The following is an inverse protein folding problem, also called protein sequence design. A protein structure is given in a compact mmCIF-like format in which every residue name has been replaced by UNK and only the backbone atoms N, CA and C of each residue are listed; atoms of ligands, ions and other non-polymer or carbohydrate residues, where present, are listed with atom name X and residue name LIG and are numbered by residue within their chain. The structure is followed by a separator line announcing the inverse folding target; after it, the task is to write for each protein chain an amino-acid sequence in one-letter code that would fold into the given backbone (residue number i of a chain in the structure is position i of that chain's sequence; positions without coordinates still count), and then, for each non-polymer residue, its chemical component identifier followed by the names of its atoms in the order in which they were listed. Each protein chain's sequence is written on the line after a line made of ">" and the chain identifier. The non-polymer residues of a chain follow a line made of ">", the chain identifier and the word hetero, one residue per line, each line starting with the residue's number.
data_IF_516102182272
#
_entry.id   IF_516102182272
#
_cell.length_a   1.000
_cell.length_b   1.000
_cell.length_c   1.000
_cell.angle_alpha   90.00
_cell.angle_beta   90.00
_cell.angle_gamma   90.00
#
_symmetry.space_group_name_H-M   'P 1'
#
loop_
_entity.id
_entity.type
_entity.pdbx_description
1 polymer ?
#
# COMPACT_ATOMS: atom_id res chain seq x y z
N UNK A 1 31.71 -16.94 -17.00
CA UNK A 1 30.67 -17.76 -15.92
C UNK A 1 31.09 -17.26 -14.71
N UNK A 2 30.27 -15.92 -13.89
CA UNK A 2 30.53 -15.82 -12.55
C UNK A 2 29.82 -16.70 -11.51
N UNK A 3 30.29 -17.47 -10.64
CA UNK A 3 29.84 -18.37 -10.44
C UNK A 3 30.41 -17.55 -8.67
N UNK A 4 28.94 -16.71 -8.73
CA UNK A 4 28.86 -16.76 -7.19
C UNK A 4 28.54 -17.89 -6.13
N UNK A 5 29.55 -17.17 -4.85
CA UNK A 5 29.45 -17.99 -3.70
C UNK A 5 28.08 -18.36 -3.28
N UNK A 6 27.87 -19.54 -2.85
CA UNK A 6 26.62 -20.29 -2.00
C UNK A 6 25.43 -19.05 -1.38
N UNK A 7 26.26 -17.99 -0.59
CA UNK A 7 25.63 -17.13 0.33
C UNK A 7 25.38 -15.88 -0.56
N UNK A 8 25.99 -15.46 -1.77
CA UNK A 8 25.92 -14.29 -2.44
C UNK A 8 24.65 -14.80 -3.09
N UNK A 9 25.04 -16.11 -4.18
CA UNK A 9 23.69 -16.57 -4.89
C UNK A 9 22.06 -16.75 -4.02
N UNK A 10 22.37 -17.31 -2.71
CA UNK A 10 20.94 -17.23 -1.75
C UNK A 10 20.32 -16.01 -1.29
N UNK A 11 21.31 -14.86 -1.07
CA UNK A 11 20.89 -13.64 -0.83
C UNK A 11 20.58 -12.95 -2.34
N UNK A 12 21.27 -12.92 -3.77
CA UNK A 12 20.89 -12.58 -5.10
C UNK A 12 19.08 -13.05 -5.42
N UNK A 13 18.87 -13.95 -5.11
CA UNK A 13 17.78 -15.25 -4.93
C UNK A 13 16.45 -14.54 -4.35
N UNK A 14 16.81 -14.46 -2.98
CA UNK A 14 15.92 -13.72 -1.91
C UNK A 14 15.60 -12.00 -2.43
N UNK A 15 16.56 -11.45 -3.00
CA UNK A 15 16.02 -10.48 -3.35
C UNK A 15 15.22 -9.97 -4.44
N UNK A 16 15.83 -11.06 -5.49
CA UNK A 16 15.04 -11.18 -7.00
C UNK A 16 12.95 -11.44 -6.63
N UNK A 17 13.17 -12.61 -5.47
CA UNK A 17 11.71 -12.64 -4.81
C UNK A 17 11.06 -11.57 -4.07
N UNK A 18 11.66 -11.00 -3.54
CA UNK A 18 11.28 -9.79 -3.06
C UNK A 18 10.83 -8.60 -4.26
N UNK A 19 11.63 -8.38 -5.35
CA UNK A 19 11.29 -7.63 -6.13
C UNK A 19 10.34 -8.05 -6.80
N UNK A 20 10.22 -9.87 -7.24
CA UNK A 20 8.49 -9.91 -7.97
C UNK A 20 8.08 -9.72 -6.96
N UNK A 21 7.55 -10.51 -5.76
CA UNK A 21 6.28 -9.84 -4.57
C UNK A 21 6.31 -8.54 -4.72
N UNK A 22 7.38 -8.01 -4.66
CA UNK A 22 6.66 -5.96 -4.91
C UNK A 22 6.23 -5.70 -5.89
N UNK A 23 6.12 -6.22 -7.14
CA UNK A 23 5.69 -6.09 -8.09
C UNK A 23 4.38 -6.43 -8.39
N UNK A 24 4.48 -7.40 -7.79
CA UNK A 24 2.84 -8.42 -7.65
C UNK A 24 2.17 -7.47 -7.10
N UNK A 25 2.20 -7.02 -5.70
CA UNK A 25 1.61 -6.15 -4.78
C UNK A 25 0.75 -4.94 -5.26
N UNK A 26 2.37 -4.11 -6.17
CA UNK A 26 2.27 -2.94 -6.94
C UNK A 26 1.38 -2.92 -7.47
N UNK A 27 1.13 -4.52 -8.73
CA UNK A 27 0.09 -4.68 -9.80
C UNK A 27 -1.90 -4.36 -8.79
N UNK A 28 -1.23 -5.24 -7.94
CA UNK A 28 -2.67 -5.58 -7.41
C UNK A 28 -3.20 -4.12 -6.85
N UNK A 29 -2.47 -3.59 -5.93
CA UNK A 29 -2.72 -1.95 -5.56
C UNK A 29 -3.41 -0.58 -6.44
N UNK A 30 -2.87 -1.56 -7.83
CA UNK A 30 -3.24 -0.31 -9.01
C UNK A 30 -4.49 -1.01 -9.62
N UNK A 31 -4.95 -2.34 -9.54
CA UNK A 31 -5.82 -2.56 -10.40
C UNK A 31 -7.10 -2.52 -9.26
N UNK A 32 -7.47 -1.67 -8.00
CA UNK A 32 -8.28 -1.45 -6.80
C UNK A 32 -8.53 -0.22 -7.29
N UNK A 33 -9.99 0.16 -6.79
CA UNK A 33 -10.78 1.33 -7.45
C UNK A 33 -11.00 2.18 -5.98
N UNK A 34 -9.96 2.96 -5.66
CA UNK A 34 -10.04 3.91 -4.90
C UNK A 34 -11.68 5.19 -4.31
N UNK A 35 -11.60 5.86 -3.25
CA UNK A 35 -12.69 6.22 -3.08
C UNK A 35 -12.16 7.49 -2.25
N UNK A 36 -12.62 8.37 -2.06
CA UNK A 36 -12.73 9.31 -0.91
C UNK A 36 -13.92 8.83 0.45
N UNK A 37 -13.59 8.35 1.67
CA UNK A 37 -14.53 8.47 2.81
C UNK A 37 -14.04 9.13 4.05
N UNK A 38 -15.23 9.41 4.57
CA UNK A 38 -15.17 10.50 5.97
C UNK A 38 -15.72 9.52 7.10
N UNK A 39 -14.91 9.36 8.09
CA UNK A 39 -15.17 8.72 9.48
C UNK A 39 -15.39 9.65 10.45
N UNK A 40 -16.40 9.84 10.84
CA UNK A 40 -16.22 11.27 11.89
C UNK A 40 -15.96 12.82 10.91
N UNK A 41 -14.88 13.02 11.28
CA UNK A 41 -14.60 13.82 10.82
C UNK A 41 -12.75 13.87 10.62
N UNK A 42 -12.57 12.68 10.23
CA UNK A 42 -11.27 11.94 9.74
C UNK A 42 -11.65 11.55 7.89
N UNK A 43 -10.47 12.28 7.06
CA UNK A 43 -11.00 12.05 5.69
C UNK A 43 -9.95 11.26 5.43
N UNK A 44 -10.18 10.06 4.94
CA UNK A 44 -9.55 8.91 4.55
C UNK A 44 -9.52 8.58 2.89
N UNK A 45 -8.35 9.61 1.86
CA UNK A 45 -8.45 9.55 1.06
C UNK A 45 -7.52 8.07 0.41
N UNK A 46 -7.16 7.62 1.38
CA UNK A 46 -6.52 5.93 0.56
C UNK A 46 -7.85 4.85 0.89
N UNK A 47 -9.03 5.27 0.65
CA UNK A 47 -10.45 4.32 0.73
C UNK A 47 -9.78 3.73 -0.44
N UNK A 48 -10.65 2.07 -0.33
CA UNK A 48 -10.84 1.50 -1.44
C UNK A 48 -11.92 0.51 -1.37
N UNK A 49 -12.17 -0.21 -2.53
CA UNK A 49 -13.30 -1.89 -2.64
C UNK A 49 -12.19 -2.65 -3.22
N UNK A 50 -12.54 -3.81 -2.60
CA UNK A 50 -12.20 -5.07 -3.03
C UNK A 50 -13.13 -5.67 -2.46
N UNK A 51 -13.97 -6.36 -3.86
CA UNK A 51 -14.52 -7.48 -4.02
C UNK A 51 -14.42 -8.98 -3.27
N UNK A 52 -13.31 -8.59 -3.66
CA UNK A 52 -12.36 -9.99 -2.97
C UNK A 52 -12.12 -10.21 -1.76
N UNK A 53 -11.60 -9.14 -0.82
CA UNK A 53 -11.95 -9.61 0.57
C UNK A 53 -13.41 -9.72 1.39
N UNK A 54 -14.06 -10.71 2.14
CA UNK A 54 -14.68 -10.69 2.60
C UNK A 54 -15.38 -9.83 3.53
N UNK A 55 -14.26 -9.22 4.65
CA UNK A 55 -14.74 -8.29 4.84
C UNK A 55 -13.90 -7.05 4.91
N UNK A 56 -14.78 -6.22 5.19
CA UNK A 56 -13.89 -4.44 5.20
C UNK A 56 -12.59 -4.62 6.01
N UNK A 57 -11.92 -3.92 6.22
CA UNK A 57 -11.33 -3.18 7.24
C UNK A 57 -10.11 -1.64 7.29
N UNK A 58 -10.13 -1.55 8.80
CA UNK A 58 -9.26 -0.18 9.08
C UNK A 58 -7.93 -0.21 9.69
N UNK A 59 -7.11 0.45 8.82
CA UNK A 59 -5.84 0.24 8.87
C UNK A 59 -6.01 0.27 10.81
N UNK A 60 -4.74 0.41 11.49
CA UNK A 60 -3.98 0.69 13.03
C UNK A 60 -3.89 2.47 12.81
N UNK A 61 -3.42 2.87 12.17
CA UNK A 61 -3.19 4.26 12.37
C UNK A 61 -4.99 5.34 12.02
N UNK A 62 -5.65 4.98 11.11
CA UNK A 62 -6.87 5.43 11.21
C UNK A 62 -8.06 5.65 12.89
N UNK A 63 -7.49 3.98 13.18
CA UNK A 63 -7.67 4.02 14.44
C UNK A 63 -7.79 4.88 15.68
N UNK A 64 -5.97 4.75 15.30
CA UNK A 64 -5.42 5.65 16.50
C UNK A 64 -5.51 7.11 15.86
N UNK A 65 -6.07 7.20 15.10
CA UNK A 65 -6.16 9.06 14.69
C UNK A 65 -7.84 9.19 15.41
N UNK A 66 -8.58 8.25 15.22
CA UNK A 66 -10.11 8.33 15.73
C UNK A 66 -10.16 8.42 17.18
N UNK A 67 -9.19 7.59 17.75
CA UNK A 67 -9.03 7.62 19.15
C UNK A 67 -9.77 6.02 19.91
N UNK A 68 -10.40 5.54 18.56
CA UNK A 68 -11.38 4.17 19.17
C UNK A 68 -10.69 3.12 20.22
N UNK A 69 -11.48 2.24 20.45
CA UNK A 69 -11.35 1.02 21.03
C UNK A 69 -11.97 0.01 20.39
N UNK A 70 -11.45 -1.33 19.90
CA UNK A 70 -12.30 -2.22 19.68
C UNK A 70 -13.61 -2.61 20.40
N UNK A 71 -14.61 -2.91 19.88
CA UNK A 71 -15.74 -3.30 20.21
C UNK A 71 -15.54 -4.49 20.52
N UNK A 72 -14.76 -5.38 20.09
CA UNK A 72 -14.50 -6.80 20.44
C UNK A 72 -13.20 -6.98 19.54
N UNK A 73 -12.10 -8.23 20.41
CA UNK A 73 -11.13 -8.57 19.72
C UNK A 73 -11.59 -9.64 18.72
N UNK A 74 -10.50 -9.44 17.53
CA UNK A 74 -10.68 -10.62 16.55
C UNK A 74 -10.10 -11.81 16.61
N UNK A 75 -10.93 -12.98 16.80
CA UNK A 75 -10.54 -14.40 16.52
C UNK A 75 -9.96 -14.67 15.55
N UNK A 76 -10.49 -14.83 14.27
CA UNK A 76 -9.41 -15.22 12.63
C UNK A 76 -8.20 -14.50 12.34
N UNK A 77 -7.08 -15.59 12.18
CA UNK A 77 -6.12 -15.51 11.68
C UNK A 77 -6.42 -14.62 9.99
N UNK A 78 -6.21 -13.31 9.67
CA UNK A 78 -5.82 -12.89 8.24
C UNK A 78 -5.21 -13.61 7.68
N UNK A 79 -5.91 -14.26 6.33
CA UNK A 79 -4.74 -15.23 5.18
C UNK A 79 -5.88 -14.54 4.12
N UNK A 80 -4.70 -13.18 3.64
CA UNK A 80 -5.06 -12.58 2.48
C UNK A 80 -4.14 -12.80 1.65
N UNK A 81 -3.68 -12.18 0.11
CA UNK A 81 -2.88 -12.41 -0.59
C UNK A 81 -2.20 -11.56 -0.79
N UNK A 82 -2.43 -10.39 0.62
CA UNK A 82 -1.46 -8.93 0.94
C UNK A 82 -0.76 -9.67 1.95
N UNK A 83 0.62 -8.82 1.43
CA UNK A 83 2.13 -8.97 2.75
C UNK A 83 1.64 -7.83 3.39
N UNK A 84 1.40 -6.76 3.45
CA UNK A 84 0.61 -5.78 3.72
C UNK A 84 -0.36 -5.51 5.09
N UNK A 85 -0.77 -7.05 5.60
CA UNK A 85 -1.75 -7.45 6.48
C UNK A 85 -1.79 -8.33 6.99
N UNK A 86 -0.75 -8.20 8.48
CA UNK A 86 -0.48 -8.73 9.38
C UNK A 86 -1.30 -9.49 10.22
N UNK A 87 -2.51 -8.80 11.13
CA UNK A 87 -2.87 -8.88 12.29
C UNK A 87 -4.22 -8.73 11.91
N UNK A 88 -5.30 -9.10 12.10
CA UNK A 88 -6.72 -8.54 12.82
C UNK A 88 -6.76 -8.54 14.14
N UNK A 89 -7.19 -7.23 14.78
CA UNK A 89 -6.87 -7.05 16.18
C UNK A 89 -8.00 -6.32 16.42
N UNK A 90 -8.90 -6.68 16.43
CA UNK A 90 -10.68 -5.76 16.62
C UNK A 90 -11.36 -5.94 15.67
N UNK A 91 -12.88 -5.54 15.81
CA UNK A 91 -13.80 -5.38 15.20
C UNK A 91 -14.06 -4.22 15.52
N UNK A 92 -14.78 -3.37 14.47
CA UNK A 92 -15.72 -1.71 14.87
C UNK A 92 -16.92 -1.87 13.99
N UNK A 93 -17.61 -2.29 14.05
CA UNK A 93 -19.10 -2.40 14.01
C UNK A 93 -20.38 -1.11 13.90
N UNK A 94 -21.42 -1.62 12.62
CA UNK A 94 -22.18 -0.37 12.51
C UNK A 94 -21.42 0.99 12.62
N UNK A 95 -20.44 1.04 11.89
CA UNK A 95 -19.47 2.14 12.02
C UNK A 95 -20.00 3.34 10.53
N UNK A 96 -20.32 4.10 10.90
CA UNK A 96 -21.38 5.20 9.62
C UNK A 96 -20.20 5.83 8.97
N UNK A 97 -19.86 5.90 7.47
CA UNK A 97 -19.43 6.23 6.94
C UNK A 97 -19.66 7.12 5.84
N UNK A 98 -19.08 8.49 5.72
CA UNK A 98 -19.86 9.30 5.06
C UNK A 98 -19.00 9.65 3.87
N UNK A 99 -19.71 9.04 2.69
CA UNK A 99 -18.91 9.53 1.28
C UNK A 99 -19.78 10.40 0.48
N UNK A 100 -19.01 11.08 -0.84
CA UNK A 100 -19.66 12.02 -1.19
C UNK A 100 -20.11 11.66 -2.80
N UNK A 101 -21.33 11.76 -3.07
CA UNK A 101 -21.66 11.30 -4.62
C UNK A 101 -21.13 12.43 -5.50
N UNK A 102 -21.71 11.88 -6.83
CA UNK A 102 -20.86 12.79 -8.23
C UNK A 102 -21.72 14.38 -7.95
N UNK A 103 -22.84 14.47 -7.31
CA UNK A 103 -23.38 16.28 -6.82
C UNK A 103 -22.80 16.38 -5.78
N UNK A 104 -21.82 16.08 -5.75
CA UNK A 104 -21.12 16.49 -4.02
C UNK A 104 -21.76 16.61 -2.62
N UNK A 105 -23.38 15.50 -2.79
CA UNK A 105 -24.43 15.41 -1.56
C UNK A 105 -23.89 14.43 -0.95
N UNK A 106 -23.74 14.96 0.30
CA UNK A 106 -22.92 13.91 1.08
C UNK A 106 -24.15 12.45 0.94
N UNK A 107 -23.46 10.94 1.16
CA UNK A 107 -24.61 9.97 1.46
C UNK A 107 -23.40 9.17 2.60
N UNK A 108 -24.76 8.98 3.96
CA UNK A 108 -23.74 7.73 5.02
C UNK A 108 -24.33 6.39 4.94
N UNK A 109 -23.47 5.55 4.47
CA UNK A 109 -23.14 4.36 5.15
C UNK A 109 -23.03 3.46 6.26
N UNK A 110 -23.32 2.52 6.35
CA UNK A 110 -22.81 1.76 7.55
C UNK A 110 -22.16 0.61 7.46
N UNK A 111 -20.94 0.67 7.58
CA UNK A 111 -20.02 -0.57 7.80
C UNK A 111 -19.56 -1.44 8.91
N UNK A 112 -19.20 -2.53 8.30
CA UNK A 112 -18.47 -3.30 9.47
C UNK A 112 -16.63 -3.38 9.22
N UNK A 113 -15.57 -3.43 9.54
CA UNK A 113 -14.82 -3.16 9.84
C UNK A 113 -13.64 -3.61 10.52
N UNK A 114 -12.67 -5.01 10.15
CA UNK A 114 -11.82 -5.54 10.59
C UNK A 114 -10.40 -4.36 11.19
N UNK A 115 -9.90 -4.30 12.14
CA UNK A 115 -8.72 -3.79 12.87
C UNK A 115 -7.63 -4.31 11.61
N UNK A 116 -6.70 -3.86 11.01
CA UNK A 116 -5.53 -4.20 10.27
C UNK A 116 -4.40 -3.51 10.92
N UNK A 117 -3.54 -4.76 11.09
CA UNK A 117 -1.72 -4.14 11.14
C UNK A 117 -1.05 -3.92 10.17
N UNK A 118 -1.14 -2.61 9.31
CA UNK A 118 -0.62 -3.19 7.93
C UNK A 118 1.16 -2.17 7.78
N UNK A 119 1.32 -1.87 9.32
CA UNK A 119 2.78 -0.89 9.06
C UNK A 119 2.48 0.39 8.50
N UNK A 120 1.76 0.88 7.97
CA UNK A 120 1.73 2.06 7.48
C UNK A 120 0.81 3.49 8.38
N UNK A 121 2.08 4.48 8.09
CA UNK A 121 1.35 5.47 8.92
C UNK A 121 -0.27 6.50 8.31
N UNK A 122 -0.38 6.14 7.07
CA UNK A 122 -1.58 7.21 6.14
C UNK A 122 -2.77 5.83 6.59
N UNK A 123 -3.49 6.86 7.18
CA UNK A 123 -5.26 6.29 7.05
C UNK A 123 -5.33 5.58 5.99
N UNK A 124 -6.27 4.18 6.29
CA UNK A 124 -6.57 3.45 5.08
C UNK A 124 -7.85 2.61 5.18
N UNK A 125 -8.66 2.28 4.41
CA UNK A 125 -10.17 2.17 5.04
C UNK A 125 -10.40 1.22 3.33
N UNK A 126 -11.06 -0.17 3.98
CA UNK A 126 -11.31 -0.43 2.30
C UNK A 126 -12.94 -1.07 2.49
N UNK A 127 -13.96 -1.64 1.79
CA UNK A 127 -14.91 -2.24 1.74
C UNK A 127 -14.85 -3.39 1.01
N UNK A 128 -14.95 -4.25 2.19
CA UNK A 128 -14.65 -5.39 1.32
C UNK A 128 -16.18 -6.07 0.73
N UNK A 129 -16.50 -7.54 0.16
CA UNK A 129 -17.97 -7.51 -0.03
C UNK A 129 -19.12 -7.42 0.57
N UNK A 130 -18.64 -7.84 1.66
CA UNK A 130 -19.79 -7.86 2.93
C UNK A 130 -20.13 -6.50 2.96
N UNK A 131 -19.71 -5.25 3.16
CA UNK A 131 -19.67 -3.86 3.10
C UNK A 131 -20.55 -3.07 1.79
N UNK A 132 -19.96 -3.96 0.42
CA UNK A 132 -20.54 -3.62 -0.52
C UNK A 132 -21.72 -4.08 -0.90
N UNK A 133 -22.00 -5.73 -0.42
CA UNK A 133 -23.21 -6.01 -0.50
C UNK A 133 -24.42 -5.22 0.61
N UNK A 134 -24.35 -5.11 1.65
CA UNK A 134 -25.18 -4.48 2.56
C UNK A 134 -25.29 -2.66 2.04
N UNK A 135 -24.80 -2.32 1.03
CA UNK A 135 -25.27 -1.14 0.32
C UNK A 135 -25.52 -1.10 -1.17
N UNK A 136 -25.50 -2.63 -1.22
CA UNK A 136 -26.64 -2.84 -2.49
C UNK A 136 -24.84 -2.46 -3.37
N UNK A 137 -24.17 -2.19 -3.32
CA UNK A 137 -23.26 -1.57 -4.14
C UNK A 137 -22.50 -2.93 -5.71
N UNK A 138 -22.45 -1.53 -6.59
CA UNK A 138 -21.95 -2.37 -7.87
C UNK A 138 -20.86 -1.35 -8.27
N UNK A 139 -19.29 -1.99 -7.87
CA UNK A 139 -18.20 -1.42 -8.42
C UNK A 139 -18.04 -1.27 -9.92
N UNK A 140 -18.40 0.09 -10.66
CA UNK A 140 -18.33 0.36 -11.89
C UNK A 140 -16.86 0.62 -12.44
N UNK A 141 -15.54 -0.09 -12.25
CA UNK A 141 -14.31 0.87 -12.41
C UNK A 141 -13.96 0.95 -13.67
N UNK A 142 -14.65 0.39 -15.42
CA UNK A 142 -14.58 1.08 -16.66
C UNK A 142 -14.98 2.59 -16.47
N UNK A 143 -16.22 3.16 -15.45
CA UNK A 143 -16.89 4.26 -15.13
C UNK A 143 -16.39 5.29 -14.02
N UNK A 144 -15.25 4.66 -13.30
CA UNK A 144 -14.42 5.47 -12.28
C UNK A 144 -15.76 5.87 -11.51
N UNK A 145 -16.47 4.58 -10.89
CA UNK A 145 -18.24 4.58 -10.09
C UNK A 145 -18.24 3.75 -9.40
N UNK A 146 -18.78 4.02 -8.11
CA UNK A 146 -18.97 3.09 -7.23
C UNK A 146 -20.85 3.55 -7.15
N UNK A 147 -21.80 2.51 -7.58
CA UNK A 147 -22.96 2.49 -7.55
C UNK A 147 -23.76 2.13 -6.61
N UNK A 148 -24.57 2.68 -5.31
CA UNK A 148 -24.98 2.21 -4.15
C UNK A 148 -26.56 2.48 -3.65
N UNK A 149 -27.31 1.24 -3.66
CA UNK A 149 -29.05 1.86 -3.02
C UNK A 149 -29.08 1.62 -1.96
N UNK A 150 -29.36 2.93 -1.19
CA UNK A 150 -29.93 2.92 0.18
C UNK A 150 -31.38 3.61 0.05
N UNK A 151 -32.21 2.82 0.70
CA UNK A 151 -33.31 3.44 0.79
C UNK A 151 -34.56 3.92 -0.14
N UNK A 152 -34.53 2.83 -1.43
CA UNK A 152 -34.94 2.94 -1.99
C UNK A 152 -34.15 4.25 -3.43
N UNK A 153 -32.98 5.37 -2.72
CA UNK A 153 -32.62 6.08 -3.86
C UNK A 153 -30.82 5.04 -4.09
N UNK A 154 -30.81 5.25 -5.49
CA UNK A 154 -29.28 5.36 -6.02
C UNK A 154 -28.35 6.30 -5.98
N UNK A 155 -27.04 5.91 -5.48
CA UNK A 155 -26.37 7.13 -5.02
C UNK A 155 -24.93 6.43 -6.29
N UNK A 156 -24.12 7.73 -6.79
CA UNK A 156 -23.02 7.29 -7.77
C UNK A 156 -22.13 8.12 -6.75
N UNK A 157 -21.28 7.25 -6.38
CA UNK A 157 -19.57 7.68 -5.51
C UNK A 157 -18.95 7.66 -7.03
N UNK A 158 -18.21 8.81 -7.14
CA UNK A 158 -16.74 8.52 -7.92
C UNK A 158 -16.14 7.83 -6.93
N UNK A 159 -15.05 7.23 -7.96
CA UNK A 159 -13.70 6.37 -7.60
C UNK A 159 -12.82 6.53 -8.73
N UNK A 160 -11.60 6.30 -8.27
CA UNK A 160 -10.50 6.57 -9.06
C UNK A 160 -9.34 5.54 -9.17
N UNK A 161 -8.43 5.56 -9.80
CA UNK A 161 -7.77 4.29 -10.06
C UNK A 161 -6.28 4.88 -9.68
N UNK A 162 -4.93 4.41 -9.18
CA UNK A 162 -3.74 4.56 -8.73
C UNK A 162 -2.94 4.08 -9.98
N UNK A 163 -2.23 5.49 -10.64
CA UNK A 163 -1.26 4.77 -11.86
C UNK A 163 -0.02 3.83 -10.59
N UNK A 164 0.52 3.12 -11.58
CA UNK A 164 1.57 2.73 -11.07
C UNK A 164 2.72 3.46 -11.13
N UNK A 165 3.86 3.31 -9.99
CA UNK A 165 4.89 4.75 -10.24
C UNK A 165 5.69 3.56 -10.38
N UNK A 166 6.15 4.10 -11.55
CA UNK A 166 7.64 2.98 -12.22
C UNK A 166 8.64 3.91 -11.17
N UNK A 167 9.01 2.54 -10.36
CA UNK A 167 10.17 3.32 -9.69
C UNK A 167 11.27 2.46 -10.46
N UNK A 168 12.41 3.80 -11.13
CA UNK A 168 13.94 3.47 -11.53
C UNK A 168 14.30 2.18 -10.76
N UNK A 169 15.02 1.30 -11.74
CA UNK A 169 15.48 0.07 -11.11
C UNK A 169 16.65 0.87 -10.54
N UNK A 170 17.32 0.13 -8.92
CA UNK A 170 18.39 0.74 -8.81
C UNK A 170 19.70 0.20 -9.76
N UNK A 171 19.96 1.84 -9.80
CA UNK A 171 21.65 1.76 -10.49
C UNK A 171 22.58 0.61 -9.78
N UNK A 172 22.91 -0.98 -10.67
CA UNK A 172 23.59 -1.34 -9.88
C UNK A 172 24.96 -0.44 -9.91
N UNK A 173 25.85 -0.18 -9.03
CA UNK A 173 26.77 0.07 -8.57
C UNK A 173 27.53 -0.30 -9.58
N UNK A 174 28.58 -0.23 -10.37
CA UNK A 174 29.43 -0.86 -11.12
C UNK A 174 30.64 -0.48 -10.26
N UNK A 175 31.45 -1.16 -9.17
CA UNK A 175 32.57 -1.28 -8.92
C UNK A 175 33.50 -0.88 -9.56
N UNK A 176 33.86 0.48 -9.98
CA UNK A 176 35.13 0.52 -10.74
C UNK A 176 36.01 0.27 -9.85
N UNK A 177 36.71 -0.59 -9.78
CA UNK A 177 38.24 -1.24 -9.50
C UNK A 177 38.82 0.16 -10.29
N UNK A 178 39.18 1.34 -9.32
CA UNK A 178 40.43 1.74 -9.90
C UNK A 178 42.08 1.36 -10.07
N UNK A 179 41.97 0.91 -11.51
CA UNK A 179 43.63 0.66 -11.26
C UNK A 179 44.65 1.68 -11.59
N UNK A 180 45.15 2.13 -10.78
CA UNK A 180 46.57 2.40 -10.64
C UNK A 180 47.25 2.15 -11.75
N UNK A 181 46.94 3.43 -12.72
CA UNK A 181 48.48 3.62 -13.88
C UNK A 181 49.26 4.58 -13.16
N UNK A 182 50.54 4.13 -12.80
CA UNK A 182 51.78 4.80 -12.52
C UNK A 182 51.90 5.65 -14.12
N UNK A 183 52.00 7.03 -13.45
CA UNK A 183 52.86 7.98 -14.42
C UNK A 183 54.61 7.86 -13.81
N UNK A 184 55.39 7.58 -14.33
CA UNK A 184 56.78 7.59 -13.85
C UNK A 184 57.29 8.83 -14.89
N UNK A 185 57.91 10.23 -14.04
CA UNK A 185 58.97 11.25 -14.45
C UNK A 185 59.78 11.40 -13.61
N UNK A 186 61.06 11.01 -14.19
CA UNK A 186 62.81 10.53 -13.33
C UNK A 186 62.63 11.98 -14.03
N UNK A 187 63.63 13.28 -13.23
CA UNK A 187 64.81 12.76 -13.04
C UNK A 187 65.39 14.83 -13.00
N UNK A 188 66.19 15.34 -12.20
CA UNK A 188 67.49 14.86 -11.26
C UNK A 188 67.77 16.40 -10.84
N UNK A 189 68.61 16.59 -9.43
CA UNK A 189 69.65 16.80 -9.02
C UNK A 189 69.48 18.10 -8.37
N UNK A 190 69.51 18.28 -7.14
CA UNK A 190 70.38 19.37 -6.26
C UNK A 190 70.77 18.73 -4.78
N UNK A 191 72.23 18.68 -4.87
CA UNK A 191 73.17 18.09 -3.93
C UNK A 191 73.02 18.90 -2.61
N UNK A 192 73.04 18.00 -1.53
CA UNK A 192 73.52 18.25 0.02
C UNK A 192 74.88 19.44 0.01
N UNK A 193 74.25 20.12 1.08
CA UNK A 193 75.41 20.65 1.85
C UNK A 193 74.50 21.23 3.33
N UNK A 194 74.85 20.57 4.50
CA UNK A 194 74.49 21.15 5.84
C UNK A 194 76.16 22.49 6.08
N UNK A 195 75.13 23.07 6.90
CA UNK A 195 76.88 24.42 7.54
C UNK A 195 77.56 24.52 6.86
#
# INVERSE_FOLDING_TARGET
>A
MHLYSPPIRKMCLSRKAQEEESKESDKWLSSLQYLDAIINDLTISESFLDPDSEFGGINDSAIKALGWKADKPSNFAIKGNSKHITDSLGWYTDIPVTLKDKENKTVTVIGNFIRIDNGKTEPMLFFGMSNIRKVQGVPEPNKNQFRIKLHGKTYIIPTFSKALVVKDPPKEDQDQVSTDSSNLISEDDLKKKSV
#
